data_IF_729206978247
#
_entry.id   IF_729206978247
#
_cell.length_a   1.000
_cell.length_b   1.000
_cell.length_c   1.000
_cell.angle_alpha   90.00
_cell.angle_beta   90.00
_cell.angle_gamma   90.00
#
_symmetry.space_group_name_H-M   'P 1'
#
loop_
_entity.id
_entity.type
_entity.pdbx_description
1 polymer ?
#
# COMPACT_ATOMS: atom_id res chain seq x y z
N UNK A 1 -10.26 1.09 -3.10
CA UNK A 1 -10.65 0.60 -4.39
C UNK A 1 -10.04 1.49 -5.48
N UNK A 2 -9.32 0.13 -6.46
CA UNK A 2 -8.34 0.38 -7.44
C UNK A 2 -9.52 0.96 -8.36
N UNK A 3 -9.32 2.04 -9.02
CA UNK A 3 -10.51 2.41 -9.90
C UNK A 3 -10.04 2.20 -11.28
N UNK A 4 -8.59 2.13 -11.32
CA UNK A 4 -8.15 1.83 -12.58
C UNK A 4 -6.80 1.35 -13.32
N UNK A 5 -6.63 0.29 -13.88
CA UNK A 5 -5.63 -0.98 -13.99
C UNK A 5 -4.30 -0.10 -13.97
N UNK A 6 -3.10 -0.48 -13.88
CA UNK A 6 -1.54 0.10 -14.46
C UNK A 6 -1.41 0.43 -15.48
N UNK A 7 -1.72 0.01 -17.17
CA UNK A 7 -2.01 0.20 -18.25
C UNK A 7 -2.69 1.33 -18.47
N UNK A 8 -4.61 1.77 -17.64
CA UNK A 8 -5.12 2.49 -17.68
C UNK A 8 -4.46 3.96 -17.24
N UNK A 9 -3.94 3.87 -16.24
CA UNK A 9 -2.74 4.99 -15.58
C UNK A 9 -2.23 5.27 -16.29
N UNK A 10 -1.08 4.42 -16.87
CA UNK A 10 0.07 4.96 -18.23
C UNK A 10 -0.81 5.56 -19.16
N UNK A 11 -2.03 4.97 -19.54
CA UNK A 11 -2.47 6.04 -20.57
C UNK A 11 -3.00 7.64 -20.50
N UNK A 12 -3.12 7.31 -19.34
CA UNK A 12 -4.51 8.46 -18.68
C UNK A 12 -2.42 9.74 -18.67
N UNK A 13 -1.73 9.03 -17.64
CA UNK A 13 -0.51 9.73 -18.01
C UNK A 13 0.11 10.41 -19.11
N UNK A 14 0.48 9.71 -20.10
CA UNK A 14 0.52 9.82 -21.81
C UNK A 14 -0.06 11.12 -22.42
N UNK A 15 -1.69 10.68 -22.24
CA UNK A 15 -2.37 11.36 -22.71
C UNK A 15 -2.34 13.07 -21.90
N UNK A 16 -2.04 13.14 -20.79
CA UNK A 16 -1.59 14.17 -19.93
C UNK A 16 -0.47 14.46 -20.46
N UNK A 17 0.38 14.42 -20.29
CA UNK A 17 2.10 14.69 -21.23
C UNK A 17 1.63 15.30 -22.21
N UNK A 18 1.06 14.72 -23.22
CA UNK A 18 0.64 15.08 -24.78
C UNK A 18 -0.15 16.37 -24.96
N UNK A 19 -0.71 16.83 -24.04
CA UNK A 19 -2.00 17.52 -23.73
C UNK A 19 -1.38 19.07 -23.07
N UNK A 20 0.21 18.95 -23.07
CA UNK A 20 0.97 20.21 -22.41
C UNK A 20 0.03 20.30 -20.74
N UNK A 21 0.15 19.12 -20.04
CA UNK A 21 -0.09 18.70 -19.07
C UNK A 21 -1.68 19.66 -18.53
N UNK A 22 -2.57 19.75 -19.60
CA UNK A 22 -3.86 20.49 -19.49
C UNK A 22 -5.21 19.55 -19.31
N UNK A 23 -5.04 19.41 -17.80
CA UNK A 23 -6.66 18.42 -17.36
C UNK A 23 -7.81 18.39 -18.06
N UNK A 24 -8.02 19.70 -18.27
CA UNK A 24 -9.24 19.89 -19.33
C UNK A 24 -9.10 18.96 -20.35
N UNK A 25 -8.08 19.47 -21.28
CA UNK A 25 -7.60 18.42 -22.58
C UNK A 25 -7.86 17.09 -22.39
N UNK A 26 -6.47 16.49 -21.63
CA UNK A 26 -7.01 15.26 -20.87
C UNK A 26 -8.08 14.15 -20.72
N UNK A 27 -9.15 15.08 -20.28
CA UNK A 27 -10.41 14.70 -19.89
C UNK A 27 -11.08 14.56 -21.16
N UNK A 28 -10.91 15.77 -22.35
CA UNK A 28 -11.62 15.42 -23.48
C UNK A 28 -11.31 14.24 -24.41
N UNK A 29 -9.51 14.02 -24.29
CA UNK A 29 -9.14 13.33 -25.24
C UNK A 29 -9.10 11.96 -24.54
N UNK A 30 -9.73 11.59 -23.00
CA UNK A 30 -9.59 10.60 -22.75
C UNK A 30 -11.13 10.20 -22.76
N UNK A 31 -12.45 10.93 -23.28
CA UNK A 31 -14.01 10.58 -23.21
C UNK A 31 -13.85 9.53 -24.52
N UNK A 32 -13.39 9.23 -25.62
CA UNK A 32 -13.78 8.59 -26.63
C UNK A 32 -13.17 7.15 -26.30
N UNK A 33 -12.27 7.45 -25.32
CA UNK A 33 -11.13 5.93 -25.02
C UNK A 33 -11.67 5.47 -24.06
N UNK A 34 -12.54 5.44 -23.14
CA UNK A 34 -13.02 5.42 -21.36
C UNK A 34 -14.59 4.83 -21.67
N UNK A 35 -14.73 5.75 -22.39
CA UNK A 35 -16.42 6.01 -22.96
C UNK A 35 -17.31 7.12 -21.70
N UNK A 36 -17.96 7.26 -21.36
CA UNK A 36 -18.84 7.82 -20.65
C UNK A 36 -18.81 7.71 -19.13
N UNK A 37 -19.27 6.46 -18.77
CA UNK A 37 -19.60 6.07 -17.13
C UNK A 37 -17.82 5.65 -17.11
N UNK A 38 -16.88 5.18 -17.66
CA UNK A 38 -15.67 4.98 -17.30
C UNK A 38 -14.68 6.28 -17.11
N UNK A 39 -15.12 7.54 -16.86
CA UNK A 39 -14.02 8.77 -17.56
C UNK A 39 -13.33 8.58 -16.32
N UNK A 40 -11.80 8.89 -16.13
CA UNK A 40 -11.46 9.81 -15.03
C UNK A 40 -12.20 11.06 -14.58
N UNK A 41 -12.50 11.18 -13.29
CA UNK A 41 -12.78 12.88 -12.72
C UNK A 41 -11.30 13.40 -13.24
N UNK A 42 -11.36 14.86 -13.11
CA UNK A 42 -10.37 15.66 -13.06
C UNK A 42 -9.40 15.58 -12.22
N UNK A 43 -10.23 15.70 -11.13
CA UNK A 43 -9.63 14.96 -9.35
C UNK A 43 -8.99 14.00 -9.41
N UNK A 44 -9.02 12.43 -10.34
CA UNK A 44 -8.25 11.82 -10.57
C UNK A 44 -7.26 11.29 -11.21
N UNK A 45 -6.91 12.25 -12.27
CA UNK A 45 -5.91 12.75 -13.00
C UNK A 45 -4.98 13.54 -12.14
N UNK A 46 -5.67 14.80 -11.73
CA UNK A 46 -4.39 15.09 -11.13
C UNK A 46 -3.75 14.66 -9.86
N UNK A 47 -4.67 13.43 -9.37
CA UNK A 47 -4.11 12.72 -8.09
C UNK A 47 -3.09 11.64 -8.60
N UNK A 48 -3.71 11.39 -9.81
CA UNK A 48 -2.52 10.34 -10.30
C UNK A 48 -1.46 10.78 -10.90
N UNK A 49 -1.52 12.39 -11.51
CA UNK A 49 0.06 12.64 -11.74
C UNK A 49 0.66 12.95 -10.62
N UNK A 50 0.14 13.71 -9.73
CA UNK A 50 0.41 14.02 -8.49
C UNK A 50 1.14 12.97 -7.51
N UNK A 51 0.94 11.87 -7.68
CA UNK A 51 1.15 10.53 -6.89
C UNK A 51 2.08 10.15 -7.91
N UNK A 52 2.33 9.78 -9.40
CA UNK A 52 3.58 9.53 -10.01
C UNK A 52 4.53 10.56 -9.90
N UNK A 53 4.25 11.76 -9.99
CA UNK A 53 5.38 12.92 -9.81
C UNK A 53 6.00 12.55 -8.47
N UNK A 54 5.98 12.06 -7.28
CA UNK A 54 6.61 12.33 -5.94
C UNK A 54 7.12 10.50 -6.02
N UNK A 55 6.40 9.80 -6.59
CA UNK A 55 7.09 8.60 -6.52
C UNK A 55 7.84 7.59 -7.98
N UNK A 56 6.93 7.73 -8.97
CA UNK A 56 7.63 7.62 -10.38
C UNK A 56 7.50 6.06 -10.31
N UNK A 57 5.91 5.97 -9.61
CA UNK A 57 5.47 4.49 -9.27
C UNK A 57 4.06 4.55 -10.18
N UNK A 58 3.56 3.58 -11.15
CA UNK A 58 2.10 3.30 -11.43
C UNK A 58 1.60 2.71 -10.37
N UNK A 59 2.19 2.21 -9.85
CA UNK A 59 1.70 0.85 -8.60
C UNK A 59 0.68 1.65 -7.39
N UNK A 60 -0.25 0.49 -6.78
CA UNK A 60 -0.66 1.45 -5.52
C UNK A 60 0.45 1.49 -4.60
N UNK A 61 0.76 2.57 -3.75
CA UNK A 61 1.65 2.21 -2.46
C UNK A 61 1.31 1.67 -1.62
N UNK A 62 1.85 0.82 -1.15
CA UNK A 62 1.52 -0.49 -0.30
C UNK A 62 0.51 0.26 1.01
N UNK A 63 -0.59 0.32 1.37
CA UNK A 63 -1.10 0.16 2.63
C UNK A 63 -0.33 -0.55 3.34
N UNK A 64 0.12 0.66 4.62
CA UNK A 64 0.36 0.45 5.54
C UNK A 64 -0.21 -0.78 6.80
N UNK A 65 0.12 -2.10 6.31
CA UNK A 65 -0.46 -3.37 7.58
C UNK A 65 -0.03 -2.73 8.60
N UNK A 66 -1.00 -2.27 9.40
CA UNK A 66 -0.92 -2.64 10.71
C UNK A 66 -0.09 -3.44 11.87
N UNK A 67 1.14 -2.89 11.91
CA UNK A 67 2.16 -4.09 12.31
C UNK A 67 1.88 -4.25 13.91
N UNK A 68 1.63 -5.90 14.05
CA UNK A 68 1.31 -6.22 14.91
C UNK A 68 2.53 -6.54 16.13
N UNK A 69 2.61 -5.35 16.72
CA UNK A 69 3.54 -5.43 17.72
C UNK A 69 4.23 -6.23 18.86
N UNK A 70 3.18 -6.87 18.92
CA UNK A 70 3.62 -7.99 20.02
C UNK A 70 4.38 -9.30 19.11
N UNK A 71 4.57 -9.05 17.73
CA UNK A 71 5.14 -9.87 16.93
C UNK A 71 6.40 -9.21 16.41
N UNK A 72 7.50 -8.16 17.06
CA UNK A 72 8.49 -7.92 16.32
C UNK A 72 9.54 -8.73 16.37
N UNK A 73 10.35 -8.20 15.51
CA UNK A 73 11.63 -9.09 15.15
C UNK A 73 12.37 -8.92 16.24
N UNK A 74 12.34 -8.51 17.57
CA UNK A 74 13.11 -8.48 18.55
C UNK A 74 12.20 -9.28 19.89
N UNK A 75 10.80 -9.20 19.92
CA UNK A 75 9.93 -10.21 20.63
C UNK A 75 10.18 -11.93 20.34
N UNK A 76 10.39 -11.99 18.82
CA UNK A 76 10.44 -12.93 18.29
C UNK A 76 11.78 -13.86 18.54
N UNK A 77 12.90 -12.83 18.23
CA UNK A 77 14.40 -13.21 19.00
C UNK A 77 14.30 -13.47 20.56
N UNK A 78 13.31 -12.85 20.83
CA UNK A 78 13.65 -13.06 22.90
C UNK A 78 12.83 -14.28 23.05
N UNK A 79 12.09 -14.55 22.55
CA UNK A 79 10.85 -15.56 22.72
C UNK A 79 11.75 -17.00 22.27
N UNK A 80 12.15 -17.16 20.87
CA UNK A 80 13.01 -17.79 20.50
C UNK A 80 14.52 -18.34 20.95
N UNK A 81 15.18 -17.42 21.87
CA UNK A 81 15.85 -17.47 22.61
C UNK A 81 15.18 -18.54 24.47
N UNK A 82 14.64 -17.66 24.89
CA UNK A 82 13.97 -18.27 25.94
C UNK A 82 13.30 -19.76 25.44
N UNK A 83 12.84 -19.90 24.32
CA UNK A 83 12.47 -21.60 23.81
C UNK A 83 14.18 -22.09 24.19
N UNK A 84 14.99 -21.83 23.23
CA UNK A 84 16.52 -22.32 23.45
C UNK A 84 16.81 -22.99 24.57
N UNK A 85 16.40 -22.05 25.76
CA UNK A 85 17.35 -21.70 27.32
C UNK A 85 16.42 -23.24 28.31
N UNK A 86 14.80 -22.59 28.21
CA UNK A 86 14.24 -23.93 28.73
C UNK A 86 12.86 -24.15 27.96
N UNK A 87 12.95 -25.74 27.38
CA UNK A 87 12.29 -26.33 26.16
C UNK A 87 10.58 -26.55 27.10
N UNK A 88 10.52 -26.66 28.20
CA UNK A 88 9.72 -27.26 28.98
C UNK A 88 8.99 -26.38 29.72
N UNK A 89 9.42 -24.72 29.33
CA UNK A 89 8.92 -23.70 30.08
C UNK A 89 7.27 -23.36 29.35
N UNK A 90 6.43 -23.12 30.63
CA UNK A 90 5.13 -22.96 30.18
C UNK A 90 5.11 -21.63 29.77
N UNK A 91 3.85 -21.56 28.34
CA UNK A 91 3.70 -20.30 28.01
C UNK A 91 2.68 -19.26 28.37
N UNK A 92 2.17 -19.39 29.93
CA UNK A 92 2.09 -18.44 30.43
C UNK A 92 2.66 -18.17 31.43
N UNK A 93 4.33 -18.84 31.98
CA UNK A 93 5.04 -18.16 32.54
C UNK A 93 6.15 -17.20 31.40
N UNK A 94 6.31 -17.81 30.25
CA UNK A 94 6.99 -17.42 28.81
C UNK A 94 6.87 -15.77 28.53
N UNK A 95 5.09 -15.62 28.73
CA UNK A 95 4.48 -14.46 28.54
C UNK A 95 4.54 -13.44 29.64
N UNK A 96 4.82 -13.95 30.97
CA UNK A 96 5.07 -12.78 32.02
C UNK A 96 6.33 -12.38 32.07
N UNK A 97 7.69 -13.53 31.58
CA UNK A 97 8.87 -12.96 31.63
C UNK A 97 9.53 -11.72 30.38
N UNK A 98 8.70 -12.55 29.48
CA UNK A 98 8.95 -11.83 27.99
C UNK A 98 8.05 -10.06 28.07
N UNK A 99 6.61 -10.32 28.83
CA UNK A 99 5.92 -8.94 28.74
C UNK A 99 5.24 -9.26 26.98
N UNK A 100 5.08 -10.18 27.04
CA UNK A 100 4.13 -10.67 25.46
C UNK A 100 3.00 -11.28 26.00
N UNK A 101 1.83 -10.34 25.52
CA UNK A 101 0.52 -11.51 25.50
C UNK A 101 0.75 -12.92 25.24
N UNK A 102 -0.14 -13.67 26.20
CA UNK A 102 -0.11 -15.43 25.70
C UNK A 102 -0.84 -15.78 24.60
N UNK A 103 -1.64 -14.86 23.94
CA UNK A 103 -2.50 -15.08 22.20
C UNK A 103 -1.70 -14.90 21.50
N UNK A 104 -0.54 -13.96 21.65
CA UNK A 104 0.94 -13.35 20.81
C UNK A 104 2.14 -14.61 20.70
N UNK A 105 2.29 -15.08 21.64
CA UNK A 105 3.17 -15.99 21.32
C UNK A 105 2.84 -17.24 21.25
#
# INVERSE_FOLDING_TARGET
>A
MVKYTNEQRLQILKIYYRNSESATATLRALTPIFGRNSRPSRQAVTSLVKKFESTYSLCDVAVPVRLRVGRSVENIADFETSVANDPNQSIPRRSQELGIAKTTL
#
